data_IF_369379111072
#
_entry.id   IF_369379111072
#
_cell.length_a   1.000
_cell.length_b   1.000
_cell.length_c   1.000
_cell.angle_alpha   90.00
_cell.angle_beta   90.00
_cell.angle_gamma   90.00
#
_symmetry.space_group_name_H-M   'P 1'
#
loop_
_entity.id
_entity.type
_entity.pdbx_description
1 polymer ?
#
# COMPACT_ATOMS: atom_id res chain seq x y z
N UNK A 1 -18.45 -7.10 6.73
CA UNK A 1 -16.68 -7.21 6.07
C UNK A 1 -18.11 -8.72 5.31
N UNK A 2 -16.81 -8.77 4.42
CA UNK A 2 -17.34 -9.99 3.94
C UNK A 2 -16.03 -11.24 3.90
N UNK A 3 -16.96 -12.41 4.90
CA UNK A 3 -16.15 -12.98 5.15
C UNK A 3 -15.26 -14.19 4.66
N UNK A 4 -15.62 -14.25 3.06
CA UNK A 4 -15.11 -15.12 2.03
C UNK A 4 -13.32 -14.31 1.55
N UNK A 5 -13.84 -12.88 1.90
CA UNK A 5 -12.49 -12.10 1.45
C UNK A 5 -11.90 -12.30 2.44
N UNK A 6 -12.05 -11.78 3.81
CA UNK A 6 -11.86 -11.87 5.09
C UNK A 6 -10.40 -13.39 4.86
N UNK A 7 -11.41 -14.26 4.90
CA UNK A 7 -10.57 -15.46 5.20
C UNK A 7 -9.67 -15.94 3.86
N UNK A 8 -9.92 -15.68 2.89
CA UNK A 8 -8.64 -15.29 1.61
C UNK A 8 -8.01 -14.54 1.61
N UNK A 9 -8.09 -13.17 2.73
CA UNK A 9 -6.33 -12.65 2.92
C UNK A 9 -5.93 -13.32 4.09
N UNK A 10 -6.49 -13.87 5.31
CA UNK A 10 -5.47 -14.50 6.31
C UNK A 10 -4.72 -15.54 5.03
N UNK A 11 -5.17 -16.43 3.95
CA UNK A 11 -4.30 -17.77 3.57
C UNK A 11 -3.36 -17.07 2.82
N UNK A 12 -3.86 -15.72 2.28
CA UNK A 12 -2.82 -14.72 1.49
C UNK A 12 -1.66 -14.57 2.05
N UNK A 13 -1.58 -14.28 3.51
CA UNK A 13 -0.72 -13.97 4.45
C UNK A 13 1.05 -14.94 4.34
N UNK A 14 0.75 -16.20 4.43
CA UNK A 14 1.84 -16.98 4.42
C UNK A 14 2.05 -17.52 2.95
N UNK A 15 1.25 -17.44 2.19
CA UNK A 15 1.35 -17.44 1.25
C UNK A 15 2.55 -16.36 0.33
N UNK A 16 2.43 -15.53 0.26
CA UNK A 16 2.93 -14.28 0.04
C UNK A 16 4.08 -13.98 0.89
N UNK A 17 4.11 -14.03 2.32
CA UNK A 17 5.38 -14.54 2.70
C UNK A 17 6.32 -15.39 1.93
N UNK A 18 6.14 -16.52 1.73
CA UNK A 18 7.00 -17.90 0.96
C UNK A 18 6.88 -17.25 -0.10
N UNK A 19 6.37 -16.75 -0.69
CA UNK A 19 6.49 -16.54 -2.62
C UNK A 19 7.69 -15.33 -2.51
N UNK A 20 7.78 -14.35 -1.56
CA UNK A 20 8.36 -13.16 -1.38
C UNK A 20 9.76 -13.43 -0.68
N UNK A 21 9.89 -14.79 0.58
CA UNK A 21 11.24 -15.44 0.33
C UNK A 21 11.49 -16.26 -0.04
N UNK A 22 11.17 -16.80 -1.53
CA UNK A 22 11.56 -17.53 -2.16
C UNK A 22 12.13 -16.75 -3.45
N UNK A 23 11.25 -15.71 -3.68
CA UNK A 23 12.33 -14.69 -4.85
C UNK A 23 12.69 -13.95 -4.66
N UNK A 24 13.29 -13.52 -3.26
CA UNK A 24 14.30 -12.68 -2.73
C UNK A 24 15.28 -13.72 -2.91
N UNK A 25 15.08 -14.79 -2.33
CA UNK A 25 16.37 -15.54 -2.58
C UNK A 25 16.76 -16.35 -3.54
N UNK A 26 16.30 -15.95 -4.53
CA UNK A 26 16.65 -16.41 -6.28
C UNK A 26 16.92 -15.53 -7.11
N UNK A 27 16.73 -14.55 -6.81
CA UNK A 27 16.69 -13.00 -7.57
C UNK A 27 17.15 -12.12 -7.21
N UNK A 28 17.76 -11.18 -7.40
CA UNK A 28 18.60 -9.85 -7.07
C UNK A 28 17.00 -9.13 -6.16
N UNK A 29 17.13 -8.78 -4.85
CA UNK A 29 16.31 -8.70 -3.91
C UNK A 29 15.02 -8.08 -4.35
N UNK A 30 15.28 -6.67 -5.02
CA UNK A 30 14.72 -5.92 -5.45
C UNK A 30 13.74 -6.17 -6.35
N UNK A 31 14.24 -7.13 -7.77
CA UNK A 31 13.64 -8.15 -8.63
C UNK A 31 12.72 -8.71 -8.03
N UNK A 32 13.27 -9.68 -7.30
CA UNK A 32 12.07 -10.50 -6.45
C UNK A 32 10.94 -9.57 -5.81
N UNK A 33 11.25 -8.62 -4.92
CA UNK A 33 10.83 -8.19 -4.21
C UNK A 33 9.27 -7.55 -5.54
N UNK A 34 9.57 -7.11 -6.64
CA UNK A 34 8.84 -6.47 -7.19
C UNK A 34 8.34 -7.13 -7.87
N UNK A 35 8.66 -8.89 -8.69
CA UNK A 35 7.39 -9.69 -8.78
C UNK A 35 6.42 -9.88 -7.96
N UNK A 36 7.00 -9.96 -6.32
CA UNK A 36 6.08 -10.57 -5.63
C UNK A 36 5.06 -9.45 -5.33
N UNK A 37 5.50 -8.35 -5.72
CA UNK A 37 4.29 -7.33 -5.70
C UNK A 37 3.35 -7.31 -6.93
N UNK A 38 3.90 -7.88 -8.03
CA UNK A 38 3.11 -7.54 -9.42
C UNK A 38 2.44 -9.02 -8.99
N UNK A 39 2.87 -10.45 -8.54
CA UNK A 39 1.92 -11.24 -7.89
C UNK A 39 0.59 -10.94 -7.06
N UNK A 40 0.90 -10.07 -6.22
CA UNK A 40 0.02 -9.43 -5.42
C UNK A 40 -1.40 -8.53 -6.18
N UNK A 41 -0.52 -7.69 -6.93
CA UNK A 41 -1.44 -7.30 -7.69
C UNK A 41 -2.36 -7.58 -8.32
N UNK A 42 -1.48 -8.70 -9.59
CA UNK A 42 -2.60 -9.62 -10.62
C UNK A 42 -3.72 -10.21 -9.06
N UNK A 43 -3.45 -10.85 -8.10
CA UNK A 43 -4.05 -11.42 -7.25
C UNK A 43 -5.47 -10.28 -7.19
N UNK A 44 -5.11 -9.55 -6.18
CA UNK A 44 -6.62 -8.10 -5.98
C UNK A 44 -7.08 -7.79 -7.28
N UNK A 45 -6.29 -7.91 -8.52
CA UNK A 45 -7.52 -7.35 -9.53
C UNK A 45 -8.01 -8.44 -10.37
N UNK A 46 -7.62 -9.67 -10.03
CA UNK A 46 -8.69 -10.37 -10.26
C UNK A 46 -9.56 -10.66 -9.21
N UNK A 47 -9.62 -10.32 -8.35
CA UNK A 47 -10.37 -10.39 -6.70
C UNK A 47 -11.45 -9.33 -6.88
N UNK A 48 -10.98 -8.27 -7.43
CA UNK A 48 -11.46 -6.82 -7.47
C UNK A 48 -12.23 -7.10 -9.41
N UNK A 49 -11.99 -7.82 -10.06
CA UNK A 49 -12.27 -7.61 -11.02
C UNK A 49 -14.12 -8.78 -11.20
N UNK A 50 -14.46 -9.57 -9.94
CA UNK A 50 -15.45 -10.23 -9.65
C UNK A 50 -16.36 -9.42 -8.84
N UNK A 51 -15.92 -8.51 -8.12
CA UNK A 51 -17.05 -7.99 -7.22
C UNK A 51 -17.57 -6.30 -8.48
N UNK A 52 -18.85 -5.68 -7.48
CA UNK A 52 -19.59 -4.56 -8.09
C UNK A 52 -18.70 -3.92 -8.51
N UNK A 53 -18.50 -3.22 -9.89
CA UNK A 53 -17.73 -2.35 -10.11
C UNK A 53 -18.77 -1.05 -10.02
N UNK A 54 -19.45 -0.54 -10.12
CA UNK A 54 -20.06 0.32 -10.08
C UNK A 54 -19.94 1.28 -8.77
N UNK A 55 -20.71 -0.14 -7.56
CA UNK A 55 -20.24 0.35 -6.10
C UNK A 55 -19.15 0.67 -5.83
N UNK A 56 -17.83 -0.19 -6.53
CA UNK A 56 -16.34 0.52 -6.34
C UNK A 56 -16.07 1.59 -6.63
N UNK A 57 -16.55 2.06 -8.03
CA UNK A 57 -16.49 3.38 -8.54
C UNK A 57 -17.09 4.61 -8.41
N UNK A 58 -18.03 3.93 -7.62
CA UNK A 58 -18.80 5.08 -6.30
C UNK A 58 -18.32 5.39 -5.28
N UNK A 59 -17.42 4.31 -4.21
CA UNK A 59 -16.48 4.54 -3.17
C UNK A 59 -15.28 5.11 -3.55
N UNK A 60 -14.64 5.39 -4.91
CA UNK A 60 -13.37 6.06 -5.32
C UNK A 60 -13.48 7.55 -5.47
N UNK A 61 -14.51 7.93 -5.35
CA UNK A 61 -14.86 9.31 -5.61
C UNK A 61 -14.16 10.13 -4.29
N UNK A 62 -13.21 10.89 -4.32
CA UNK A 62 -13.23 11.52 -3.67
C UNK A 62 -14.06 12.84 -2.85
N UNK A 63 -14.05 12.70 -1.65
CA UNK A 63 -14.79 13.36 -0.80
C UNK A 63 -13.83 13.74 0.67
N UNK A 64 -14.42 15.14 1.06
CA UNK A 64 -13.33 15.67 2.33
C UNK A 64 -13.85 14.69 3.45
N UNK A 65 -12.74 14.28 4.20
CA UNK A 65 -13.05 13.40 5.37
C UNK A 65 -12.97 14.40 6.59
N UNK A 66 -12.48 15.76 6.55
CA UNK A 66 -12.41 16.90 6.88
C UNK A 66 -11.36 17.38 7.57
N UNK A 67 -11.16 18.66 7.70
CA UNK A 67 -9.62 19.03 7.99
C UNK A 67 -8.59 18.25 8.86
N UNK A 68 -8.85 17.89 9.93
CA UNK A 68 -8.22 17.29 10.97
C UNK A 68 -7.69 15.74 10.21
N UNK A 69 -8.53 15.05 9.60
CA UNK A 69 -8.33 13.84 8.96
C UNK A 69 -6.85 14.23 7.34
N UNK A 70 -7.47 15.07 7.22
CA UNK A 70 -6.97 15.95 5.49
C UNK A 70 -5.59 16.04 6.09
N UNK A 71 -5.03 16.85 7.56
CA UNK A 71 -3.69 17.31 7.70
C UNK A 71 -3.13 15.41 8.38
N UNK A 72 -4.08 14.85 8.76
CA UNK A 72 -3.09 13.60 9.11
C UNK A 72 -2.91 12.38 7.84
N UNK A 73 -3.54 12.52 7.08
CA UNK A 73 -3.34 12.13 5.32
C UNK A 73 -2.27 12.67 4.60
N UNK A 74 -2.15 14.00 4.27
CA UNK A 74 -1.07 14.79 4.03
C UNK A 74 0.14 14.76 5.02
N UNK A 75 0.24 14.73 5.84
CA UNK A 75 1.84 14.50 6.48
C UNK A 75 2.65 13.79 6.31
N UNK A 76 2.63 12.41 6.71
CA UNK A 76 3.41 11.73 5.82
C UNK A 76 3.73 11.64 4.66
N UNK A 77 2.92 12.19 3.99
CA UNK A 77 3.15 12.23 2.43
C UNK A 77 4.35 13.06 2.24
N UNK A 78 3.84 14.27 3.01
CA UNK A 78 4.82 15.52 2.64
C UNK A 78 6.03 15.25 3.53
N UNK A 79 6.01 14.70 4.86
CA UNK A 79 7.25 14.23 4.93
C UNK A 79 8.25 13.68 4.53
N UNK A 80 7.41 12.05 3.72
CA UNK A 80 8.69 11.24 3.30
C UNK A 80 8.99 11.55 1.88
N UNK A 81 7.86 12.72 1.34
CA UNK A 81 8.73 13.59 0.16
C UNK A 81 9.73 14.11 0.25
N UNK A 82 9.74 14.89 1.47
CA UNK A 82 10.65 15.95 2.10
C UNK A 82 12.31 14.67 1.87
N UNK A 83 12.39 13.72 2.99
CA UNK A 83 13.21 13.09 3.14
C UNK A 83 13.73 12.34 1.29
N UNK A 84 12.79 12.19 0.64
CA UNK A 84 12.95 11.72 -0.84
C UNK A 84 13.39 12.95 -1.64
N UNK A 85 13.02 13.70 -1.81
CA UNK A 85 13.82 14.72 -2.11
C UNK A 85 15.19 15.53 -2.18
N UNK A 86 15.35 15.22 -0.91
CA UNK A 86 16.45 15.13 -0.40
C UNK A 86 17.78 14.27 -1.05
N UNK A 87 17.24 12.97 -1.14
CA UNK A 87 18.01 11.84 -1.44
C UNK A 87 17.69 11.64 -3.15
N UNK A 88 17.06 12.39 -3.51
CA UNK A 88 17.55 12.88 -5.22
C UNK A 88 17.90 14.18 -5.49
N UNK A 89 18.38 14.83 -4.57
CA UNK A 89 19.61 15.98 -4.30
C UNK A 89 20.69 15.23 -4.61
N UNK A 90 21.14 14.07 -4.15
CA UNK A 90 22.46 13.20 -4.09
C UNK A 90 22.35 12.49 -5.28
N UNK A 91 21.25 11.56 -6.13
CA UNK A 91 21.15 10.46 -6.97
C UNK A 91 20.36 10.80 -7.78
N UNK A 92 20.79 11.02 -9.85
CA UNK A 92 19.98 11.07 -10.50
C UNK A 92 19.70 9.94 -11.38
N UNK A 93 17.78 9.58 -10.59
CA UNK A 93 17.44 8.53 -11.51
C UNK A 93 16.58 9.19 -12.83
N UNK A 94 17.35 8.08 -13.72
CA UNK A 94 16.82 7.66 -14.92
C UNK A 94 15.04 7.79 -14.97
N UNK A 95 14.26 8.98 -15.92
CA UNK A 95 13.11 9.09 -16.13
C UNK A 95 11.91 7.80 -16.28
N UNK A 96 12.20 7.13 -16.78
CA UNK A 96 11.52 5.70 -16.49
C UNK A 96 11.73 5.07 -15.53
N UNK A 97 11.93 4.87 -14.61
CA UNK A 97 12.42 4.05 -12.94
C UNK A 97 11.23 5.43 -12.36
N UNK A 98 11.49 6.55 -12.61
CA UNK A 98 10.38 7.38 -11.49
C UNK A 98 9.21 7.60 -12.15
N UNK A 99 8.62 6.96 -13.74
CA UNK A 99 7.64 6.71 -14.14
C UNK A 99 6.82 5.55 -13.64
N UNK A 100 7.63 4.09 -13.78
CA UNK A 100 7.84 3.29 -13.53
C UNK A 100 7.15 3.34 -11.78
N UNK A 101 7.62 4.06 -11.23
CA UNK A 101 7.48 4.20 -9.47
C UNK A 101 5.88 5.25 -9.37
N UNK A 102 5.62 5.96 -10.13
CA UNK A 102 4.38 6.91 -9.99
C UNK A 102 3.19 5.81 -10.72
N UNK A 103 3.34 4.95 -11.66
CA UNK A 103 2.38 3.89 -11.96
C UNK A 103 2.22 2.84 -11.11
N UNK A 104 3.46 2.26 -10.58
CA UNK A 104 3.34 1.38 -9.23
C UNK A 104 2.06 1.89 -8.14
N UNK A 105 2.52 3.05 -7.61
CA UNK A 105 1.84 3.81 -6.45
C UNK A 105 0.47 3.98 -6.00
N UNK A 106 0.45 4.44 -7.64
CA UNK A 106 -1.11 4.58 -8.79
C UNK A 106 -1.50 3.29 -8.55
N UNK A 107 -1.11 2.37 -8.95
CA UNK A 107 -1.94 0.95 -8.94
C UNK A 107 -2.05 0.33 -7.47
N UNK A 108 -1.04 0.37 -7.52
CA UNK A 108 -0.92 -0.10 -5.52
C UNK A 108 -1.91 0.37 -4.84
N UNK A 109 -1.61 1.55 -4.91
CA UNK A 109 -2.78 2.55 -4.17
C UNK A 109 -4.24 2.17 -4.40
N UNK A 110 -4.71 2.24 -5.44
CA UNK A 110 -6.35 1.70 -6.20
C UNK A 110 -6.77 0.20 -5.52
N UNK A 111 -5.78 -0.57 -5.98
CA UNK A 111 -5.55 -1.90 -5.85
C UNK A 111 -5.87 -1.97 -4.10
N UNK A 112 -4.94 -1.48 -3.50
CA UNK A 112 -5.31 -2.08 -1.93
C UNK A 112 -6.94 -1.14 -1.56
N UNK A 113 -6.83 -0.04 -1.73
CA UNK A 113 -8.06 0.74 -1.15
C UNK A 113 -9.35 0.37 -1.24
N UNK A 114 -9.06 -0.21 -2.67
CA UNK A 114 -10.66 -0.89 -3.42
C UNK A 114 -10.70 -2.08 -2.58
N UNK A 115 -9.43 -3.00 -2.27
CA UNK A 115 -9.99 -3.65 -1.62
C UNK A 115 -10.24 -3.73 -0.40
N UNK A 116 -9.41 -3.61 0.44
CA UNK A 116 -8.91 -3.73 1.73
C UNK A 116 -10.40 -2.49 2.78
N UNK A 117 -10.77 -2.16 2.23
CA UNK A 117 -12.04 -0.46 2.56
C UNK A 117 -13.05 -0.67 1.45
N UNK A 118 -13.18 -1.19 0.35
CA UNK A 118 -13.84 -0.96 -0.42
C UNK A 118 -14.76 -2.36 -0.47
N UNK A 119 -14.13 -3.25 -0.88
CA UNK A 119 -14.95 -4.65 -1.39
C UNK A 119 -14.95 -5.86 0.17
N UNK A 120 -13.94 -5.81 0.78
CA UNK A 120 -13.62 -6.48 2.04
C UNK A 120 -14.73 -5.89 2.79
N UNK A 121 -14.91 -4.71 2.93
CA UNK A 121 -15.83 -3.88 4.14
C UNK A 121 -16.69 -2.53 3.22
N UNK A 122 -17.09 -3.08 2.56
CA UNK A 122 -18.42 -2.07 1.55
C UNK A 122 -19.18 -0.59 2.38
N UNK A 123 -19.80 -1.10 3.46
CA UNK A 123 -20.19 -0.17 4.55
C UNK A 123 -19.70 0.02 5.68
N UNK A 124 -19.46 1.97 5.91
CA UNK A 124 -18.59 2.18 6.57
C UNK A 124 -18.80 2.18 8.44
N UNK A 125 -19.28 0.96 8.97
CA UNK A 125 -19.49 0.54 10.00
C UNK A 125 -18.52 0.23 10.73
N UNK A 126 -18.13 1.41 12.45
CA UNK A 126 -16.50 0.72 13.17
C UNK A 126 -16.11 -0.45 13.26
N UNK A 127 -16.97 -1.33 13.78
CA UNK A 127 -16.64 -3.09 14.53
C UNK A 127 -15.77 -3.27 13.22
N UNK A 128 -16.45 -3.95 12.18
CA UNK A 128 -16.28 -3.96 10.95
C UNK A 128 -14.83 -3.62 10.06
N UNK A 129 -14.54 -1.69 10.70
CA UNK A 129 -13.59 -1.18 10.03
C UNK A 129 -12.18 -1.40 10.57
N UNK A 130 -12.54 -1.85 12.00
CA UNK A 130 -11.38 -2.61 12.88
C UNK A 130 -10.56 -4.02 12.61
N UNK A 131 -11.74 -4.96 12.32
CA UNK A 131 -11.06 -5.87 12.29
C UNK A 131 -10.57 -5.73 10.45
N UNK A 132 -10.84 -5.27 9.63
CA UNK A 132 -10.13 -4.89 8.40
C UNK A 132 -8.67 -4.23 8.56
N UNK A 133 -8.56 -3.32 8.96
CA UNK A 133 -7.49 -2.79 9.99
C UNK A 133 -6.62 -3.84 10.19
N UNK A 134 -7.08 -4.61 11.17
CA UNK A 134 -6.29 -5.38 11.65
C UNK A 134 -5.56 -6.69 10.97
N UNK A 135 -6.56 -6.95 9.63
CA UNK A 135 -5.64 -7.92 8.56
C UNK A 135 -5.54 -7.32 7.84
N UNK A 136 -5.74 -6.12 7.55
CA UNK A 136 -4.31 -5.16 6.48
C UNK A 136 -3.19 -4.91 7.12
N UNK A 137 -3.35 -4.86 8.67
CA UNK A 137 -2.06 -4.70 9.16
C UNK A 137 -1.16 -6.08 9.38
N UNK A 138 -1.96 -7.64 9.57
CA UNK A 138 -1.66 -8.47 9.75
C UNK A 138 -0.98 -9.04 8.13
N UNK A 139 -1.42 -8.45 7.01
CA UNK A 139 -1.08 -9.13 6.05
C UNK A 139 0.32 -8.23 5.25
N UNK A 140 0.85 -7.32 5.98
CA UNK A 140 1.33 -6.46 5.71
C UNK A 140 2.93 -7.46 6.68
N UNK A 141 2.77 -7.66 7.56
CA UNK A 141 3.46 -8.60 7.98
C UNK A 141 4.37 -9.70 7.08
N UNK A 142 3.47 -10.18 5.80
CA UNK A 142 4.02 -10.85 4.48
C UNK A 142 5.35 -10.27 4.44
N UNK A 143 5.29 -9.36 4.16
CA UNK A 143 6.47 -8.67 3.42
C UNK A 143 8.03 -8.48 4.38
N UNK A 144 7.54 -9.38 5.48
CA UNK A 144 9.00 -9.53 6.02
C UNK A 144 9.56 -10.72 5.46
N UNK A 145 9.02 -11.18 4.93
CA UNK A 145 9.21 -12.86 3.86
C UNK A 145 10.28 -11.64 3.13
N UNK A 146 10.06 -10.40 2.03
CA UNK A 146 11.54 -10.12 1.64
C UNK A 146 12.62 -9.54 2.05
N UNK A 147 13.69 -10.95 1.45
CA UNK A 147 15.03 -10.53 2.04
C UNK A 147 15.63 -9.62 1.19
N UNK A 148 17.09 -8.80 2.07
CA UNK A 148 17.82 -8.81 1.33
C UNK A 148 17.12 -7.16 0.27
N UNK A 149 16.18 -6.48 0.79
CA UNK A 149 15.66 -5.06 0.76
C UNK A 149 15.89 -4.40 1.75
N UNK A 150 16.20 -3.45 0.97
CA UNK A 150 16.54 -2.07 2.48
C UNK A 150 15.88 -0.84 2.30
N UNK A 151 14.84 -0.65 3.42
CA UNK A 151 13.69 -0.21 3.19
C UNK A 151 14.50 1.58 3.83
N UNK A 152 15.93 1.69 4.08
CA UNK A 152 16.19 2.85 5.12
C UNK A 152 15.12 3.25 6.27
N UNK A 153 14.23 2.32 6.76
CA UNK A 153 13.40 2.17 7.62
C UNK A 153 13.72 1.34 8.78
N UNK A 154 13.50 1.66 9.99
CA UNK A 154 13.55 0.59 10.98
C UNK A 154 12.71 -0.84 11.12
N UNK A 155 13.01 -1.50 11.61
CA UNK A 155 12.61 -2.78 11.25
C UNK A 155 11.02 -2.38 11.82
N UNK A 156 10.86 -2.00 13.14
CA UNK A 156 9.69 -1.75 14.07
C UNK A 156 8.73 -0.47 13.12
N UNK A 157 9.30 0.38 12.73
CA UNK A 157 8.29 0.70 11.18
C UNK A 157 7.88 0.08 10.43
N UNK A 158 8.53 -0.68 9.75
CA UNK A 158 8.57 -1.86 8.52
C UNK A 158 6.54 -2.41 9.14
N UNK A 159 6.79 -2.67 10.63
CA UNK A 159 5.54 -3.31 11.23
C UNK A 159 4.38 -2.54 11.70
N UNK A 160 4.96 -1.36 11.99
CA UNK A 160 3.71 -0.79 12.56
C UNK A 160 3.46 0.73 12.21
N UNK A 161 4.06 1.02 11.17
CA UNK A 161 3.49 1.62 9.96
C UNK A 161 2.19 1.23 9.19
N UNK A 162 1.73 0.36 9.00
CA UNK A 162 0.97 -0.11 8.09
C UNK A 162 0.01 0.16 8.93
N UNK A 163 -0.07 -0.31 10.67
CA UNK A 163 -1.23 -0.13 11.61
C UNK A 163 -1.89 1.16 11.46
N UNK A 164 -0.43 2.02 11.69
CA UNK A 164 -1.02 3.54 11.92
C UNK A 164 -1.53 4.31 10.64
N UNK A 165 -1.18 4.54 9.46
CA UNK A 165 -0.99 5.12 7.40
C UNK A 165 -2.74 4.16 7.80
N UNK A 166 -2.68 2.73 7.71
CA UNK A 166 -3.75 1.85 7.39
C UNK A 166 -5.40 2.56 8.49
N UNK A 167 -4.70 3.03 9.63
CA UNK A 167 -5.79 3.28 11.05
C UNK A 167 -6.02 5.47 10.31
N UNK A 168 -5.60 5.71 9.56
CA UNK A 168 -5.54 7.24 9.21
C UNK A 168 -6.75 6.92 7.80
N UNK A 169 -6.14 5.91 7.08
CA UNK A 169 -6.81 5.95 5.79
C UNK A 169 -8.54 5.30 6.08
N UNK A 170 -8.43 4.15 7.13
CA UNK A 170 -9.97 3.77 7.72
C UNK A 170 -10.48 4.86 8.47
N UNK A 171 -9.94 5.94 8.64
CA UNK A 171 -10.29 6.64 9.88
C UNK A 171 -11.37 8.03 8.66
N UNK A 172 -10.24 8.52 7.21
CA UNK A 172 -10.73 8.44 6.68
C UNK A 172 -12.09 8.50 5.57
N UNK A 173 -12.27 6.93 5.53
CA UNK A 173 -13.08 6.17 4.87
C UNK A 173 -14.40 6.27 5.47
N UNK A 174 -14.40 6.08 7.33
CA UNK A 174 -15.60 6.24 8.09
C UNK A 174 -16.06 7.74 8.04
N UNK A 175 -15.11 8.85 7.81
CA UNK A 175 -15.78 10.07 8.21
C UNK A 175 -16.47 10.79 6.46
N UNK A 176 -15.59 10.20 5.73
CA UNK A 176 -15.70 11.01 4.37
C UNK A 176 -17.24 9.67 3.47
N UNK A 177 -17.35 8.31 4.22
CA UNK A 177 -17.92 7.41 3.46
C UNK A 177 -17.28 7.14 2.22
N UNK A 178 -16.29 7.62 1.23
CA UNK A 178 -15.52 7.14 0.28
C UNK A 178 -13.87 7.27 0.43
N UNK A 179 -13.05 6.66 -0.37
CA UNK A 179 -12.12 6.03 -0.77
C UNK A 179 -10.97 7.12 -1.26
N UNK A 180 -11.33 8.43 -1.79
CA UNK A 180 -10.86 8.99 -3.00
C UNK A 180 -9.35 9.45 -2.26
N UNK A 181 -9.82 10.03 -1.38
CA UNK A 181 -8.87 11.02 -0.53
C UNK A 181 -7.73 9.77 0.11
N UNK A 182 -8.22 8.70 0.65
CA UNK A 182 -7.29 7.85 1.01
C UNK A 182 -6.55 6.97 0.03
N UNK A 183 -6.83 7.10 -1.25
CA UNK A 183 -6.36 7.07 -2.50
C UNK A 183 -5.34 7.98 -2.36
N UNK A 184 -5.97 8.99 -2.82
CA UNK A 184 -4.29 10.41 -2.96
C UNK A 184 -3.41 9.96 -1.89
N UNK A 185 -3.48 9.71 -1.32
CA UNK A 185 -2.41 10.11 0.20
C UNK A 185 -1.69 8.74 -0.26
N UNK A 186 -2.22 7.29 -0.20
CA UNK A 186 -1.63 6.31 -0.28
C UNK A 186 -0.84 6.43 -1.21
N UNK A 187 -1.21 6.64 -2.56
CA UNK A 187 -0.59 6.89 -3.69
C UNK A 187 0.85 7.99 -3.66
N UNK A 188 0.18 9.15 -2.99
CA UNK A 188 1.48 10.25 -2.86
C UNK A 188 2.44 9.59 -1.77
N UNK A 189 2.11 8.89 -0.79
CA UNK A 189 3.33 8.14 0.11
C UNK A 189 4.19 6.94 -0.76
N UNK A 190 3.31 6.41 -1.20
CA UNK A 190 3.82 4.92 -2.30
C UNK A 190 5.03 5.51 -3.59
N UNK A 191 4.70 6.67 -4.10
CA UNK A 191 5.36 7.26 -4.98
C UNK A 191 6.57 7.93 -4.42
N UNK A 192 6.57 8.57 -3.03
CA UNK A 192 7.84 8.33 -2.38
C UNK A 192 8.75 7.72 -1.89
N UNK A 193 8.26 6.72 -1.32
CA UNK A 193 8.13 5.51 -0.88
C UNK A 193 9.18 4.75 -2.07
N UNK A 194 8.79 4.47 -3.18
CA UNK A 194 8.98 3.95 -4.70
C UNK A 194 10.56 3.84 -4.81
N UNK A 195 9.76 5.67 -4.72
CA UNK A 195 10.99 6.39 -5.58
C UNK A 195 12.46 6.37 -4.70
N UNK A 196 12.56 6.50 -3.09
CA UNK A 196 13.43 6.42 -2.12
C UNK A 196 13.93 4.79 -2.07
N UNK A 197 13.30 4.11 -2.40
CA UNK A 197 13.90 2.38 -2.72
C UNK A 197 14.86 2.41 -4.05
N UNK A 198 14.47 2.83 -5.17
CA UNK A 198 15.08 3.16 -6.51
C UNK A 198 16.15 3.88 -6.17
N UNK A 199 16.41 5.13 -5.67
CA UNK A 199 17.64 5.94 -5.49
C UNK A 199 18.40 5.13 -4.28
N UNK A 200 17.90 4.65 -3.19
CA UNK A 200 19.35 3.82 -2.27
C UNK A 200 19.46 2.67 -2.90
N UNK A 201 18.84 1.60 -3.94
CA UNK A 201 19.20 1.04 -4.67
C UNK A 201 20.31 0.94 -6.00
N UNK A 202 19.94 2.31 -6.55
CA UNK A 202 20.71 2.90 -7.57
C UNK A 202 22.12 3.41 -6.80
N UNK A 203 22.24 3.59 -5.95
CA UNK A 203 23.52 4.29 -4.61
C UNK A 203 24.14 3.21 -4.87
N UNK A 204 24.17 1.60 -4.53
CA UNK A 204 24.61 0.96 -3.96
C UNK A 204 24.96 0.10 -5.30
N UNK A 205 25.13 -0.15 -6.34
CA UNK A 205 25.75 -0.52 -7.63
C UNK A 205 26.15 0.16 -8.58
#
# INVERSE_FOLDING_TARGET
MDGRLAFGAVLAIPLLYGLLHLLTGWLPPLVGAGLGLVAYWATLGAVLARQDRDGLLALAQARSPGRLAAVLLALPVIALGAVTMRLLGTVVLPAHLLLAAGLAAILHAVLEELFWRGALWPRPDPGPAALALGLYWAFHLAWLGAQGVSTGLAPHLAVMAPLALGGVWTAARLLSGTLGVSILAHAGLNLFLFTGLLAQSGAAG
#
